data_IF_464100744052
#
_entry.id   IF_464100744052
#
_cell.length_a   1.000
_cell.length_b   1.000
_cell.length_c   1.000
_cell.angle_alpha   90.00
_cell.angle_beta   90.00
_cell.angle_gamma   90.00
#
_symmetry.space_group_name_H-M   'P 1'
#
loop_
_entity.id
_entity.type
_entity.pdbx_description
1 polymer ?
#
# COMPACT_ATOMS: atom_id res chain seq x y z
N UNK A 1 -13.50 -25.06 -15.70
CA UNK A 1 -14.56 -23.53 -15.43
C UNK A 1 -15.25 -23.17 -16.16
N UNK A 2 -16.63 -22.70 -16.28
CA UNK A 2 -17.72 -21.82 -17.50
C UNK A 2 -18.25 -21.01 -16.81
N UNK A 3 -18.08 -19.89 -17.60
CA UNK A 3 -19.59 -18.90 -17.11
C UNK A 3 -20.76 -19.19 -16.09
N UNK A 4 -21.39 -20.40 -16.81
CA UNK A 4 -22.66 -20.82 -16.25
C UNK A 4 -22.28 -21.68 -14.92
N UNK A 5 -20.89 -21.35 -14.29
CA UNK A 5 -20.57 -21.83 -12.87
C UNK A 5 -20.74 -20.56 -11.98
N UNK A 6 -21.51 -19.65 -12.26
CA UNK A 6 -20.96 -18.21 -11.56
C UNK A 6 -22.20 -18.28 -10.52
N UNK A 7 -21.71 -18.00 -9.39
CA UNK A 7 -22.67 -17.56 -8.29
C UNK A 7 -24.11 -16.67 -8.75
N UNK A 8 -25.31 -16.82 -8.41
CA UNK A 8 -25.98 -16.05 -9.37
C UNK A 8 -26.61 -14.95 -8.07
N UNK A 9 -25.58 -14.79 -6.72
CA UNK A 9 -25.50 -13.38 -6.21
C UNK A 9 -23.78 -12.94 -6.21
N UNK A 10 -23.80 -11.53 -6.39
CA UNK A 10 -22.58 -10.44 -6.62
C UNK A 10 -22.79 -9.77 -5.17
N UNK A 11 -22.38 -10.22 -4.16
CA UNK A 11 -22.73 -10.07 -2.95
C UNK A 11 -20.81 -8.94 -2.67
N UNK A 12 -20.29 -9.12 -3.26
CA UNK A 12 -18.42 -8.80 -3.15
C UNK A 12 -18.09 -9.90 -1.76
N UNK A 13 -18.23 -11.21 -1.94
CA UNK A 13 -17.43 -12.18 -1.17
C UNK A 13 -16.71 -12.53 -2.02
N UNK A 14 -15.56 -12.88 -1.39
CA UNK A 14 -14.24 -13.28 -2.06
C UNK A 14 -13.91 -14.47 -2.53
N UNK A 15 -14.94 -15.30 -2.40
CA UNK A 15 -14.55 -16.75 -2.25
C UNK A 15 -16.61 -17.35 -3.05
N UNK A 16 -16.73 -18.05 -3.93
CA UNK A 16 -17.61 -18.65 -4.55
C UNK A 16 -18.52 -18.06 -5.45
N UNK A 17 -17.76 -17.00 -5.78
CA UNK A 17 -18.49 -16.11 -7.25
C UNK A 17 -18.11 -16.99 -8.17
N UNK A 18 -16.77 -16.97 -8.33
CA UNK A 18 -16.28 -18.11 -9.35
C UNK A 18 -17.01 -19.16 -9.79
N UNK A 19 -17.01 -20.15 -8.49
CA UNK A 19 -16.97 -21.48 -7.96
C UNK A 19 -15.47 -22.07 -8.78
N UNK A 20 -14.61 -21.72 -8.18
CA UNK A 20 -13.60 -22.00 -8.47
C UNK A 20 -12.68 -22.54 -6.76
N UNK A 21 -11.56 -23.20 -6.67
CA UNK A 21 -10.34 -23.31 -5.82
C UNK A 21 -10.55 -22.23 -4.98
N UNK A 22 -10.16 -21.85 -3.32
CA UNK A 22 -9.74 -21.05 -2.92
C UNK A 22 -8.03 -19.84 -3.47
N UNK A 23 -7.26 -20.72 -3.83
CA UNK A 23 -6.57 -20.25 -4.33
C UNK A 23 -6.46 -19.27 -5.33
N UNK A 24 -7.29 -20.11 -6.78
CA UNK A 24 -7.70 -19.60 -7.89
C UNK A 24 -8.64 -18.17 -7.51
N UNK A 25 -9.51 -18.42 -6.60
CA UNK A 25 -10.61 -16.76 -6.72
C UNK A 25 -9.70 -15.48 -5.68
N UNK A 26 -8.65 -16.33 -5.00
CA UNK A 26 -7.69 -15.09 -3.93
C UNK A 26 -7.02 -14.53 -5.42
N UNK A 27 -6.56 -14.94 -6.21
CA UNK A 27 -5.95 -14.77 -7.23
C UNK A 27 -6.71 -14.11 -8.48
N UNK A 28 -7.85 -14.63 -8.52
CA UNK A 28 -8.67 -13.58 -9.51
C UNK A 28 -9.51 -12.32 -8.57
N UNK A 29 -9.37 -12.30 -7.40
CA UNK A 29 -9.73 -11.12 -6.91
C UNK A 29 -8.94 -10.21 -6.62
N UNK A 30 -7.05 -10.49 -6.68
CA UNK A 30 -6.50 -9.29 -6.66
C UNK A 30 -6.51 -8.76 -8.76
N UNK A 31 -6.58 -9.82 -9.59
CA UNK A 31 -6.38 -9.55 -11.04
C UNK A 31 -7.71 -8.98 -11.68
N UNK A 32 -8.72 -9.11 -10.74
CA UNK A 32 -9.78 -8.57 -11.68
C UNK A 32 -10.18 -7.98 -10.74
N UNK A 33 -10.73 -7.90 -9.65
CA UNK A 33 -11.45 -7.08 -8.46
C UNK A 33 -10.41 -6.01 -8.35
N UNK A 34 -9.44 -6.53 -7.58
CA UNK A 34 -8.41 -4.84 -7.41
C UNK A 34 -7.74 -4.00 -8.60
N UNK A 35 -7.33 -4.55 -9.48
CA UNK A 35 -7.02 -4.00 -10.77
C UNK A 35 -7.96 -3.37 -11.38
N UNK A 36 -9.32 -3.82 -12.05
CA UNK A 36 -10.26 -3.34 -12.55
C UNK A 36 -11.09 -2.14 -11.37
N UNK A 37 -10.72 -2.23 -10.26
CA UNK A 37 -11.38 -0.74 -9.05
C UNK A 37 -10.09 0.29 -9.47
N UNK A 38 -9.07 0.24 -9.80
CA UNK A 38 -8.08 0.82 -10.04
C UNK A 38 -8.20 1.65 -11.22
N UNK A 39 -8.65 1.19 -11.88
CA UNK A 39 -9.17 1.86 -13.64
C UNK A 39 -10.46 2.50 -13.59
N UNK A 40 -11.54 1.59 -12.86
CA UNK A 40 -12.82 2.28 -12.84
C UNK A 40 -12.71 3.52 -11.92
N UNK A 41 -11.46 3.60 -11.32
CA UNK A 41 -11.35 4.97 -10.10
C UNK A 41 -11.01 6.42 -11.16
N UNK A 42 -9.62 5.47 -11.89
CA UNK A 42 -8.74 6.46 -12.60
C UNK A 42 -9.72 7.42 -14.26
N UNK A 43 -11.26 6.23 -14.44
CA UNK A 43 -11.76 6.31 -15.20
C UNK A 43 -12.85 7.45 -14.82
N UNK A 44 -13.26 7.85 -13.54
CA UNK A 44 -14.43 8.81 -12.60
C UNK A 44 -13.83 9.41 -12.38
N UNK A 45 -12.03 9.51 -12.54
CA UNK A 45 -11.25 10.80 -11.68
C UNK A 45 -10.58 11.57 -12.50
N UNK A 46 -10.34 12.60 -13.06
CA UNK A 46 -9.27 13.03 -13.67
C UNK A 46 -7.84 13.18 -13.80
N UNK A 47 -7.66 12.89 -12.59
CA UNK A 47 -6.66 13.11 -11.51
C UNK A 47 -6.45 12.43 -10.41
N UNK A 48 -5.71 11.14 -10.90
CA UNK A 48 -5.96 9.62 -9.78
C UNK A 48 -5.14 10.17 -8.66
N UNK A 49 -3.97 11.00 -8.99
CA UNK A 49 -3.20 11.48 -8.09
C UNK A 49 -3.54 12.02 -6.88
N UNK A 50 -4.22 12.86 -6.79
CA UNK A 50 -5.00 14.06 -6.19
C UNK A 50 -5.82 13.27 -4.77
N UNK A 51 -4.72 14.33 -3.69
CA UNK A 51 -4.51 13.52 -2.19
C UNK A 51 -6.89 13.88 -1.45
N UNK A 52 -6.76 14.80 -2.19
CA UNK A 52 -7.69 15.49 -1.81
C UNK A 52 -9.18 14.13 -2.15
N UNK A 53 -9.06 13.71 -3.43
CA UNK A 53 -10.24 12.21 -3.70
C UNK A 53 -9.95 11.27 -2.37
N UNK A 54 -9.54 11.66 -1.46
CA UNK A 54 -9.66 10.28 -0.06
C UNK A 54 -10.79 10.56 0.28
N UNK A 55 -11.55 9.04 0.62
CA UNK A 55 -12.41 9.65 1.41
C UNK A 55 -12.57 10.12 2.95
N UNK A 56 -14.19 10.52 2.94
CA UNK A 56 -13.84 11.62 4.14
C UNK A 56 -12.93 11.39 5.38
N UNK A 57 -13.55 10.42 5.97
CA UNK A 57 -13.30 9.67 7.00
C UNK A 57 -11.58 9.45 7.50
N UNK A 58 -10.99 9.50 6.12
CA UNK A 58 -9.21 8.64 6.08
C UNK A 58 -8.76 10.39 6.25
N UNK A 59 -9.16 12.06 5.53
CA UNK A 59 -9.24 13.11 5.33
C UNK A 59 -9.21 13.32 6.47
N UNK A 60 -10.58 13.10 7.23
CA UNK A 60 -10.50 13.93 8.47
C UNK A 60 -9.61 13.14 9.63
N UNK A 61 -9.40 12.10 9.68
CA UNK A 61 -8.45 11.53 10.30
C UNK A 61 -7.34 11.66 10.88
N UNK A 62 -6.96 12.20 9.29
CA UNK A 62 -5.25 12.73 8.75
C UNK A 62 -5.00 13.65 9.00
N UNK A 63 -5.95 14.88 9.34
CA UNK A 63 -6.21 16.48 9.51
C UNK A 63 -6.41 16.34 11.36
N UNK A 64 -6.87 15.58 11.40
CA UNK A 64 -6.87 15.46 13.43
C UNK A 64 -5.71 15.33 14.42
N UNK A 65 -4.56 14.25 13.47
CA UNK A 65 -3.38 13.95 13.91
C UNK A 65 -2.17 14.98 13.12
N UNK A 66 -2.51 15.92 12.27
CA UNK A 66 -1.45 16.60 11.38
C UNK A 66 -0.33 16.80 12.37
N UNK A 67 -0.46 17.45 13.68
CA UNK A 67 0.37 18.31 14.39
C UNK A 67 0.92 17.24 15.72
N UNK A 68 0.64 15.76 15.04
CA UNK A 68 0.96 15.18 16.38
C UNK A 68 2.76 14.79 15.87
N UNK A 69 3.59 14.67 16.98
CA UNK A 69 5.00 14.94 16.91
C UNK A 69 5.56 13.81 16.44
N UNK A 70 6.29 13.35 16.20
CA UNK A 70 6.85 12.16 14.71
C UNK A 70 8.05 12.09 15.43
N UNK A 71 7.78 10.60 15.67
CA UNK A 71 9.41 10.00 16.44
C UNK A 71 10.67 10.16 14.96
N UNK A 72 10.46 10.24 14.38
CA UNK A 72 11.19 9.79 12.96
C UNK A 72 10.44 10.83 11.27
N UNK A 73 11.24 11.64 11.04
CA UNK A 73 11.04 12.47 9.85
C UNK A 73 12.00 12.16 8.80
N UNK A 74 11.99 11.49 7.63
CA UNK A 74 12.91 11.50 6.82
C UNK A 74 12.67 12.17 5.73
N UNK A 75 13.60 12.84 4.52
CA UNK A 75 13.49 13.34 3.11
C UNK A 75 13.39 12.29 2.39
N UNK A 76 13.00 12.94 1.06
CA UNK A 76 13.14 11.98 -0.04
C UNK A 76 14.24 11.22 -0.37
N UNK A 77 15.62 11.61 -0.24
CA UNK A 77 16.69 11.12 -0.72
C UNK A 77 17.17 10.32 0.21
N UNK A 78 16.32 10.35 1.72
CA UNK A 78 16.40 9.55 2.71
C UNK A 78 16.06 7.93 2.51
N UNK A 79 14.84 7.98 2.35
CA UNK A 79 13.92 6.96 1.50
C UNK A 79 14.10 6.40 0.66
N UNK A 80 14.84 7.29 -0.24
CA UNK A 80 15.07 6.53 -1.89
C UNK A 80 15.95 5.85 -1.54
N UNK A 81 17.14 6.30 -0.85
CA UNK A 81 18.57 5.41 -0.59
C UNK A 81 18.11 4.22 0.35
N UNK A 82 17.34 3.90 1.20
CA UNK A 82 16.92 3.43 1.99
C UNK A 82 17.90 3.29 3.23
N UNK A 83 17.89 4.68 3.73
CA UNK A 83 18.64 4.91 5.08
C UNK A 83 17.45 5.20 5.97
N UNK A 84 16.48 5.06 6.33
CA UNK A 84 15.79 4.75 7.85
C UNK A 84 16.20 3.79 8.51
N UNK A 85 15.58 3.63 9.85
CA UNK A 85 16.09 3.27 11.23
C UNK A 85 15.13 1.42 10.82
N UNK A 86 14.20 1.40 10.30
CA UNK A 86 13.76 0.08 9.69
C UNK A 86 14.58 -1.00 9.05
N UNK A 87 15.03 -1.88 9.15
CA UNK A 87 15.85 -3.14 8.39
C UNK A 87 14.68 -3.38 7.61
N UNK A 88 13.50 -3.91 7.66
CA UNK A 88 12.37 -3.89 6.98
C UNK A 88 12.15 -3.55 6.60
N UNK A 89 11.95 -2.18 6.43
CA UNK A 89 11.78 -1.20 5.05
C UNK A 89 12.81 -0.55 4.23
N UNK A 90 14.08 -0.79 4.42
CA UNK A 90 15.06 -0.44 3.95
C UNK A 90 15.21 -1.87 3.22
N UNK A 91 14.76 -3.00 3.42
CA UNK A 91 15.14 -4.26 2.07
C UNK A 91 14.34 -3.96 1.32
N UNK A 92 13.02 -3.66 1.90
CA UNK A 92 11.97 -3.64 0.73
C UNK A 92 12.03 -2.12 -0.34
N UNK A 93 12.63 -1.41 -0.19
CA UNK A 93 13.07 -0.28 -0.82
C UNK A 93 14.38 -0.59 -1.51
N UNK A 94 14.81 -1.60 -1.73
CA UNK A 94 16.60 -1.82 -1.91
C UNK A 94 15.83 -3.22 -2.97
N UNK A 95 15.10 -4.05 -2.86
CA UNK A 95 14.50 -4.53 -3.60
C UNK A 95 13.26 -3.90 -4.81
N UNK A 96 12.86 -2.59 -4.69
CA UNK A 96 11.73 -1.71 -5.72
C UNK A 96 12.87 -1.08 -6.40
N UNK A 97 14.08 -0.63 -5.81
CA UNK A 97 15.06 0.04 -6.70
C UNK A 97 16.09 -0.93 -7.12
N UNK A 98 16.25 -1.94 -6.78
CA UNK A 98 17.33 -3.15 -7.40
C UNK A 98 16.33 -3.82 -8.47
N UNK A 99 15.34 -4.12 -8.54
CA UNK A 99 14.72 -5.48 -9.20
C UNK A 99 13.60 -4.93 -9.82
N UNK A 100 12.75 -3.31 -9.62
CA UNK A 100 11.86 -3.09 -10.32
C UNK A 100 10.74 -3.43 -10.01
N UNK A 101 10.50 -3.90 -8.83
CA UNK A 101 9.39 -4.71 -8.45
C UNK A 101 9.54 -4.63 -6.42
N UNK A 102 8.50 -5.19 -6.23
CA UNK A 102 8.22 -5.49 -4.87
C UNK A 102 7.29 -6.45 -4.28
N UNK A 103 7.75 -6.94 -3.14
CA UNK A 103 6.89 -8.17 -2.82
C UNK A 103 5.53 -7.55 -2.36
N UNK A 104 4.73 -7.60 -2.47
CA UNK A 104 3.28 -7.04 -2.09
C UNK A 104 2.82 -6.98 -0.65
N UNK A 105 3.24 -8.06 -0.05
CA UNK A 105 3.17 -7.73 1.59
C UNK A 105 3.86 -6.94 2.02
N UNK A 106 5.33 -7.01 1.74
CA UNK A 106 6.29 -5.60 2.27
C UNK A 106 5.73 -3.88 1.26
N UNK A 107 5.53 -3.94 0.39
CA UNK A 107 4.89 -3.34 0.01
C UNK A 107 4.03 -2.04 0.83
N UNK A 108 2.74 -2.70 0.86
CA UNK A 108 1.81 -2.64 2.31
C UNK A 108 2.69 -1.69 3.21
N UNK A 109 3.37 -2.59 3.79
CA UNK A 109 4.52 -2.26 5.11
C UNK A 109 5.07 -1.00 4.23
N UNK A 110 5.68 -0.73 3.52
CA UNK A 110 6.48 0.65 3.03
C UNK A 110 5.50 1.92 2.91
N UNK A 111 4.41 1.33 2.26
CA UNK A 111 3.75 2.38 1.99
C UNK A 111 3.61 3.28 3.20
N UNK A 112 2.50 2.12 4.16
CA UNK A 112 2.52 2.92 5.51
C UNK A 112 3.37 3.37 6.80
N UNK A 113 4.55 3.11 6.16
CA UNK A 113 5.63 3.27 6.81
C UNK A 113 6.28 4.99 6.37
N UNK A 114 5.98 5.19 5.00
CA UNK A 114 6.49 6.77 4.72
C UNK A 114 5.17 7.24 5.09
N UNK A 115 4.14 6.96 5.59
CA UNK A 115 2.99 7.69 6.04
C UNK A 115 3.66 8.32 7.61
N UNK A 116 3.83 7.07 8.29
CA UNK A 116 4.72 7.27 9.53
C UNK A 116 5.42 8.00 9.67
N UNK A 117 6.36 8.91 8.54
CA UNK A 117 7.59 9.19 8.90
C UNK A 117 7.63 10.35 7.36
N UNK A 118 6.70 10.48 7.30
CA UNK A 118 6.59 11.87 6.57
C UNK A 118 6.51 13.12 7.61
N UNK A 119 6.67 14.42 7.02
CA UNK A 119 6.34 15.31 7.53
C UNK A 119 4.94 15.56 7.85
N UNK A 120 4.14 15.38 6.76
CA UNK A 120 2.46 15.81 6.23
C UNK A 120 2.23 14.55 5.35
N UNK A 121 0.74 14.08 5.57
CA UNK A 121 0.25 13.18 4.96
C UNK A 121 -0.08 13.39 3.35
N UNK A 122 0.40 14.76 2.93
CA UNK A 122 0.54 15.19 1.64
C UNK A 122 1.91 14.71 1.35
N UNK A 123 3.06 15.27 1.99
CA UNK A 123 4.41 14.50 1.49
C UNK A 123 4.49 13.49 1.46
N UNK A 124 4.18 12.65 2.23
CA UNK A 124 3.62 11.22 2.28
C UNK A 124 3.10 10.50 0.75
N UNK A 125 2.23 10.92 0.42
CA UNK A 125 1.26 11.18 -0.99
C UNK A 125 2.71 11.22 -1.66
N UNK A 126 3.06 12.41 -1.89
CA UNK A 126 4.42 12.46 -2.84
C UNK A 126 5.23 11.82 -3.08
N UNK A 127 6.00 11.36 -1.89
CA UNK A 127 6.89 10.27 -1.76
C UNK A 127 6.68 8.94 -2.01
N UNK A 128 5.54 8.70 -2.05
CA UNK A 128 5.04 7.57 -2.29
C UNK A 128 4.52 6.99 -3.55
N UNK A 129 4.39 8.79 -4.93
CA UNK A 129 4.33 8.62 -5.92
C UNK A 129 5.33 8.58 -6.45
N UNK A 130 6.53 9.45 -6.32
CA UNK A 130 8.11 9.80 -7.10
C UNK A 130 9.05 8.26 -7.00
N UNK A 131 8.80 7.67 -5.47
CA UNK A 131 9.57 6.51 -5.94
C UNK A 131 8.77 5.33 -6.16
N UNK A 132 7.36 5.24 -6.24
CA UNK A 132 6.98 4.02 -7.22
C UNK A 132 6.73 4.28 -8.39
N UNK A 133 7.05 5.60 -8.80
CA UNK A 133 6.91 5.86 -10.51
C UNK A 133 8.25 6.08 -11.01
N UNK A 134 9.06 6.17 -10.07
CA UNK A 134 10.95 6.39 -10.84
C UNK A 134 11.24 4.92 -10.88
N UNK A 135 10.60 3.75 -9.54
CA UNK A 135 11.28 2.76 -9.31
C UNK A 135 10.51 0.97 -10.16
N UNK A 136 9.27 1.18 -9.96
CA UNK A 136 8.61 0.44 -10.31
C UNK A 136 8.06 -0.14 -11.62
N UNK A 137 8.50 -0.81 -12.31
CA UNK A 137 8.31 -1.69 -13.54
C UNK A 137 6.64 -1.37 -13.91
N UNK A 138 5.68 -1.45 -12.47
CA UNK A 138 4.36 -1.63 -13.00
C UNK A 138 3.91 -0.52 -12.18
N UNK A 139 4.62 0.77 -12.28
CA UNK A 139 4.06 2.34 -11.82
C UNK A 139 3.70 3.00 -12.50
N UNK A 140 3.36 4.11 -12.18
CA UNK A 140 2.38 5.06 -13.61
C UNK A 140 1.15 4.60 -14.01
N UNK A 141 0.53 3.41 -13.41
CA UNK A 141 -0.59 2.81 -13.49
C UNK A 141 -2.02 3.17 -12.56
N UNK A 142 -2.71 3.19 -13.11
CA UNK A 142 -4.31 3.15 -12.14
C UNK A 142 -4.27 2.09 -11.18
N UNK A 143 -3.71 0.81 -10.94
CA UNK A 143 -3.36 0.20 -10.22
C UNK A 143 -2.61 0.38 -8.77
N UNK A 144 -1.00 1.37 -9.31
CA UNK A 144 0.03 2.22 -8.34
C UNK A 144 -0.78 3.23 -7.85
N UNK A 145 -1.37 3.60 -8.65
CA UNK A 145 -2.37 4.89 -7.76
C UNK A 145 -3.28 4.30 -6.49
N UNK A 146 -3.81 3.36 -7.09
CA UNK A 146 -5.09 2.90 -6.12
C UNK A 146 -4.34 2.28 -5.17
N UNK A 147 -2.66 1.16 -4.83
CA UNK A 147 -2.03 1.08 -3.88
C UNK A 147 -1.81 1.81 -3.26
N UNK A 148 -1.13 3.12 -3.84
CA UNK A 148 -0.79 4.08 -2.80
C UNK A 148 -1.41 4.85 -2.51
N UNK A 149 -2.80 5.35 -2.47
CA UNK A 149 -4.23 6.03 -1.74
C UNK A 149 -4.57 4.64 -0.76
N UNK A 150 -4.80 3.48 -0.89
CA UNK A 150 -4.85 2.31 -0.18
C UNK A 150 -3.82 3.00 1.23
N UNK A 151 -3.04 3.43 1.16
CA UNK A 151 -1.55 3.60 2.26
C UNK A 151 -2.71 4.48 2.97
N UNK A 152 -3.33 5.38 3.10
CA UNK A 152 -3.85 6.97 3.32
C UNK A 152 -5.46 6.35 2.97
N UNK A 153 -6.20 5.55 2.85
CA UNK A 153 -7.26 5.08 3.68
C UNK A 153 -7.98 4.76 2.60
N UNK A 154 -7.74 4.87 1.11
CA UNK A 154 -9.16 4.39 -0.26
C UNK A 154 -9.36 3.19 -0.12
N UNK A 155 -10.70 2.45 -0.39
CA UNK A 155 -11.08 1.54 -0.12
C UNK A 155 -10.69 0.20 1.01
N UNK A 156 -10.62 1.26 1.98
CA UNK A 156 -10.37 0.80 3.42
C UNK A 156 -11.31 1.36 3.94
N UNK A 157 -11.33 0.30 5.39
CA UNK A 157 -12.34 1.39 6.51
C UNK A 157 -11.38 1.75 7.58
N UNK A 158 -12.04 2.67 8.35
CA UNK A 158 -11.26 2.92 9.80
C UNK A 158 -11.15 1.68 10.83
N UNK A 159 -9.75 2.22 10.98
CA UNK A 159 -8.97 1.13 11.86
C UNK A 159 -9.35 1.66 13.74
N UNK A 160 -9.65 0.43 14.50
CA UNK A 160 -9.63 1.05 15.90
C UNK A 160 -8.10 0.29 16.87
N UNK A 161 -7.61 0.46 17.52
CA UNK A 161 -7.93 1.68 17.91
C UNK A 161 -6.65 2.45 17.71
N UNK A 162 -7.45 4.09 17.08
CA UNK A 162 -6.79 5.13 17.07
C UNK A 162 -5.58 5.60 17.69
N UNK A 163 -4.83 5.96 16.81
CA UNK A 163 -3.42 6.00 17.13
C UNK A 163 -2.60 7.28 16.51
N UNK A 164 -1.73 7.69 17.52
CA UNK A 164 -1.15 9.02 16.89
C UNK A 164 -0.39 8.77 15.56
N UNK A 165 -0.36 9.90 14.95
CA UNK A 165 0.39 10.48 13.63
C UNK A 165 -0.64 9.95 12.37
N UNK A 166 -1.10 8.42 12.52
CA UNK A 166 -1.58 7.88 11.74
C UNK A 166 -3.24 7.83 12.02
N UNK A 167 -3.70 8.43 13.12
CA UNK A 167 -5.37 8.03 13.19
C UNK A 167 -6.06 6.80 13.25
N UNK A 168 -7.18 6.79 11.83
CA UNK A 168 -7.47 5.53 12.14
C UNK A 168 -7.22 4.68 11.09
N UNK A 169 -5.85 5.38 10.17
CA UNK A 169 -5.55 3.92 9.28
C UNK A 169 -4.91 3.27 9.79
N UNK A 170 -5.09 1.78 8.64
CA UNK A 170 -4.67 0.88 9.09
C UNK A 170 -3.18 0.71 9.31
N UNK A 171 -2.50 0.14 10.93
CA UNK A 171 -1.62 -0.01 11.48
C UNK A 171 -1.06 -0.64 10.83
N UNK A 172 0.63 -0.92 9.98
CA UNK A 172 1.11 -2.12 9.82
C UNK A 172 2.46 -1.74 10.70
N UNK A 173 3.27 -2.80 11.64
CA UNK A 173 4.27 -2.44 12.11
C UNK A 173 5.55 -3.89 11.41
N UNK A 174 6.48 -3.33 11.21
CA UNK A 174 7.73 -4.34 11.15
C UNK A 174 8.11 -5.67 11.46
N UNK A 175 7.80 -6.01 12.82
CA UNK A 175 7.71 -7.01 13.97
C UNK A 175 6.80 -8.06 13.40
N UNK A 176 5.37 -7.54 13.17
CA UNK A 176 4.23 -8.17 12.88
C UNK A 176 4.53 -8.49 11.14
N UNK A 177 4.79 -8.00 10.78
CA UNK A 177 5.47 -8.34 9.13
C UNK A 177 5.91 -9.27 9.29
N UNK A 178 7.02 -9.17 10.07
CA UNK A 178 8.52 -10.29 10.15
C UNK A 178 7.86 -11.71 10.39
N UNK A 179 6.79 -11.45 11.18
CA UNK A 179 6.37 -12.83 11.74
C UNK A 179 5.24 -13.36 10.73
N UNK A 180 4.41 -12.47 9.98
CA UNK A 180 3.51 -13.48 8.49
C UNK A 180 4.58 -14.05 7.58
N UNK A 181 5.18 -13.05 6.90
CA UNK A 181 6.08 -13.52 5.81
C UNK A 181 6.99 -13.94 6.27
N UNK A 182 7.80 -15.04 5.90
CA UNK A 182 8.72 -15.78 6.19
C UNK A 182 10.20 -15.02 5.61
N UNK A 183 10.71 -13.73 5.90
CA UNK A 183 10.91 -12.95 5.81
C UNK A 183 12.62 -13.24 6.23
N UNK A 184 13.30 -14.31 6.02
CA UNK A 184 14.53 -14.29 6.56
C UNK A 184 15.41 -14.52 5.23
N UNK A 185 15.10 -14.87 4.16
CA UNK A 185 15.65 -15.17 3.06
C UNK A 185 15.49 -13.70 2.15
N UNK A 186 14.30 -13.25 2.39
CA UNK A 186 14.04 -11.60 2.15
C UNK A 186 15.16 -10.86 2.58
N UNK A 187 15.43 -10.53 3.75
CA UNK A 187 16.18 -10.12 4.50
C UNK A 187 17.95 -9.96 4.48
N UNK A 188 18.12 -11.26 4.27
CA UNK A 188 19.08 -11.84 3.36
C UNK A 188 19.84 -11.02 2.45
N UNK A 189 18.84 -11.28 1.36
CA UNK A 189 18.66 -10.56 -0.39
C UNK A 189 18.90 -9.25 -0.32
N UNK A 190 17.76 -8.68 0.41
CA UNK A 190 17.83 -7.28 0.47
C UNK A 190 18.32 -6.65 1.47
N UNK A 191 18.51 -6.56 2.40
CA UNK A 191 19.05 -6.45 3.99
C UNK A 191 20.34 -5.81 4.42
N UNK A 192 20.78 -6.48 3.44
CA UNK A 192 22.68 -6.07 3.61
C UNK A 192 22.71 -4.85 2.66
N UNK A 193 23.49 -3.64 3.37
CA UNK A 193 23.57 -2.41 2.38
C UNK A 193 24.85 -3.33 1.41
N UNK A 194 24.05 -2.16 0.13
CA UNK A 194 25.70 -2.35 -0.96
C UNK A 194 26.81 -1.29 -0.38
#
# INVERSE_FOLDING_TARGET
WSPDRLSEKADGSREGWWGMGESAEAFLDQLVTWRELGVNFAVHHAEPADYDSLPDWALATLKKHARDRREHVYSLEEFERAATHDRLWNAAQTELVREGRMHNYPRMLWGKKILEWSASPRDAAEVLIELNNKYALDGCDPNSYSGIFWVLGRYDRPFGPERPIIGKIRYMSSRNTARKVRLKGYLKRFGEIA
#
